data_IF_124280929892
#
_entry.id   IF_124280929892
#
_cell.length_a   1.000
_cell.length_b   1.000
_cell.length_c   1.000
_cell.angle_alpha   90.00
_cell.angle_beta   90.00
_cell.angle_gamma   90.00
#
_symmetry.space_group_name_H-M   'P 1'
#
loop_
_entity.id
_entity.type
_entity.pdbx_description
1 polymer ?
#
# COMPACT_ATOMS: atom_id res chain seq x y z
N UNK A 1 -18.23 -62.82 -38.67
CA UNK A 1 -19.58 -61.51 -38.25
C UNK A 1 -18.43 -61.19 -36.72
N UNK A 2 -17.70 -60.47 -36.34
CA UNK A 2 -17.03 -60.27 -35.05
C UNK A 2 -17.24 -58.56 -34.85
N UNK A 3 -18.14 -58.21 -33.88
CA UNK A 3 -18.47 -56.81 -33.61
C UNK A 3 -17.35 -56.41 -32.74
N UNK A 4 -16.93 -55.30 -33.52
CA UNK A 4 -15.55 -54.73 -33.06
C UNK A 4 -16.11 -53.12 -32.04
N UNK A 5 -16.70 -53.38 -30.70
CA UNK A 5 -16.89 -52.30 -29.84
C UNK A 5 -15.62 -51.15 -29.62
N UNK A 6 -15.79 -50.07 -30.02
CA UNK A 6 -15.05 -48.96 -29.41
C UNK A 6 -16.13 -48.08 -28.39
N UNK A 7 -14.75 -48.30 -27.49
CA UNK A 7 -14.89 -47.27 -26.11
C UNK A 7 -14.80 -46.24 -26.33
N UNK A 8 -15.44 -44.95 -26.64
CA UNK A 8 -15.39 -43.86 -26.61
C UNK A 8 -15.29 -43.31 -24.59
N UNK A 9 -13.66 -43.16 -24.08
CA UNK A 9 -13.46 -42.78 -22.57
C UNK A 9 -13.47 -40.97 -22.93
N UNK A 10 -14.45 -40.54 -22.81
CA UNK A 10 -14.17 -38.77 -22.76
C UNK A 10 -13.60 -38.48 -21.64
N UNK A 11 -12.15 -37.89 -21.43
CA UNK A 11 -11.59 -38.04 -21.09
C UNK A 11 -11.89 -35.78 -20.60
N UNK A 12 -12.59 -35.63 -19.85
CA UNK A 12 -12.83 -34.53 -18.97
C UNK A 12 -11.68 -33.38 -18.42
N UNK A 13 -11.40 -32.89 -19.26
CA UNK A 13 -10.05 -31.83 -18.98
C UNK A 13 -10.75 -30.45 -17.92
N UNK A 14 -9.89 -30.65 -16.55
CA UNK A 14 -10.22 -29.90 -15.94
C UNK A 14 -9.01 -29.19 -16.39
N UNK A 15 -9.88 -27.65 -16.68
CA UNK A 15 -8.60 -26.27 -16.85
C UNK A 15 -8.89 -25.79 -15.47
N UNK A 16 -7.70 -26.06 -14.52
CA UNK A 16 -7.23 -25.28 -13.74
C UNK A 16 -7.55 -23.72 -13.82
N UNK A 17 -7.94 -23.08 -13.63
CA UNK A 17 -7.85 -21.64 -13.62
C UNK A 17 -6.57 -20.85 -13.42
N UNK A 18 -5.45 -21.36 -13.65
CA UNK A 18 -4.21 -20.53 -13.13
C UNK A 18 -4.17 -19.14 -13.50
N UNK A 19 -4.92 -18.31 -12.76
CA UNK A 19 -4.21 -17.34 -13.22
C UNK A 19 -3.20 -17.31 -12.82
N UNK A 20 -1.98 -16.69 -14.38
CA UNK A 20 -0.85 -17.13 -14.78
C UNK A 20 -0.18 -15.59 -13.26
N UNK A 21 0.09 -15.95 -12.18
CA UNK A 21 1.64 -15.02 -11.24
C UNK A 21 2.17 -14.96 -11.63
N UNK A 22 2.86 -14.22 -12.77
CA UNK A 22 3.94 -14.30 -13.26
C UNK A 22 4.67 -12.54 -12.72
N UNK A 23 5.76 -13.06 -12.66
CA UNK A 23 6.53 -11.55 -11.89
C UNK A 23 8.07 -11.47 -13.38
N UNK A 24 7.84 -10.90 -13.74
CA UNK A 24 8.13 -10.02 -14.88
C UNK A 24 9.64 -10.16 -14.63
N UNK A 25 10.32 -9.63 -15.16
CA UNK A 25 12.13 -9.07 -14.94
C UNK A 25 12.05 -7.64 -15.26
N UNK A 26 12.66 -6.50 -14.36
CA UNK A 26 12.78 -5.05 -14.20
C UNK A 26 13.52 -4.86 -15.39
N UNK A 27 13.08 -3.82 -16.17
CA UNK A 27 13.84 -3.19 -16.93
C UNK A 27 14.76 -1.70 -16.53
N UNK A 28 15.79 -1.32 -17.50
CA UNK A 28 15.99 -0.31 -17.20
C UNK A 28 16.96 -0.12 -16.06
N UNK A 29 17.87 0.91 -15.13
CA UNK A 29 18.80 0.90 -14.42
C UNK A 29 18.29 -0.44 -13.34
N UNK A 30 16.99 -0.94 -12.96
CA UNK A 30 17.33 -1.53 -12.20
C UNK A 30 17.36 -3.28 -12.39
N UNK A 31 17.44 -3.36 -14.24
CA UNK A 31 17.63 -4.18 -14.36
C UNK A 31 18.73 -5.18 -13.88
N UNK A 32 17.86 -6.82 -14.20
CA UNK A 32 19.28 -7.71 -13.22
C UNK A 32 18.60 -8.27 -11.43
N UNK A 33 17.23 -7.42 -10.84
CA UNK A 33 17.02 -7.24 -9.76
C UNK A 33 15.88 -8.87 -9.75
N UNK A 34 16.42 -9.79 -8.62
CA UNK A 34 16.10 -11.27 -8.52
C UNK A 34 14.75 -11.78 -7.51
N UNK A 35 15.38 -10.37 -6.61
CA UNK A 35 14.09 -9.87 -5.45
C UNK A 35 13.58 -10.93 -4.48
N UNK A 36 12.76 -11.29 -4.31
CA UNK A 36 12.46 -12.44 -3.24
C UNK A 36 12.42 -14.05 -4.12
N UNK A 37 12.84 -13.73 -5.57
CA UNK A 37 12.20 -15.13 -6.36
C UNK A 37 13.45 -16.08 -6.06
N UNK A 38 14.18 -16.04 -5.06
CA UNK A 38 14.82 -17.28 -4.59
C UNK A 38 13.94 -17.57 -2.99
N UNK A 39 13.38 -16.92 -2.94
CA UNK A 39 12.91 -16.89 -1.36
C UNK A 39 11.16 -17.97 -1.33
N UNK A 40 10.74 -17.70 -0.43
CA UNK A 40 9.84 -18.80 -0.06
C UNK A 40 8.52 -17.58 -0.83
N UNK A 41 7.61 -18.16 -1.56
CA UNK A 41 6.09 -17.31 -1.43
C UNK A 41 5.52 -17.46 0.07
N UNK A 42 4.91 -16.50 0.23
CA UNK A 42 3.93 -16.61 1.53
C UNK A 42 2.69 -15.62 1.38
N UNK A 43 1.34 -15.66 2.31
CA UNK A 43 0.57 -15.52 2.34
C UNK A 43 -0.21 -14.65 2.95
N UNK A 44 -0.13 -13.91 3.47
CA UNK A 44 -0.12 -12.99 4.63
C UNK A 44 -1.79 -13.21 5.15
N UNK A 45 -1.86 -13.39 6.24
CA UNK A 45 -3.73 -13.41 6.82
C UNK A 45 -4.06 -12.35 7.31
N UNK A 46 -3.30 -11.50 7.91
CA UNK A 46 -3.01 -10.50 8.74
C UNK A 46 -2.37 -9.53 8.61
N UNK A 47 -2.76 -7.95 9.29
CA UNK A 47 -1.93 -7.10 9.15
C UNK A 47 -0.64 -7.04 9.97
N UNK A 48 -0.41 -7.76 10.89
CA UNK A 48 0.82 -8.05 11.81
C UNK A 48 1.62 -9.11 10.74
N UNK A 49 1.08 -10.04 10.63
CA UNK A 49 1.76 -11.18 9.65
C UNK A 49 2.31 -10.09 8.37
N UNK A 50 1.62 -9.76 7.84
CA UNK A 50 2.29 -8.54 6.09
C UNK A 50 3.32 -7.54 7.17
N UNK A 51 3.62 -7.25 8.37
CA UNK A 51 4.48 -6.19 8.58
C UNK A 51 5.51 -7.36 8.99
N UNK A 52 5.51 -8.56 9.85
CA UNK A 52 6.41 -9.42 9.59
C UNK A 52 7.47 -10.04 8.38
N UNK A 53 6.93 -10.54 7.56
CA UNK A 53 7.27 -10.87 6.47
C UNK A 53 7.48 -10.03 5.78
N UNK A 54 7.17 -8.33 5.90
CA UNK A 54 8.24 -7.30 4.80
C UNK A 54 9.11 -6.87 5.51
N UNK A 55 9.41 -7.39 7.13
CA UNK A 55 10.64 -6.55 8.00
C UNK A 55 11.37 -7.79 8.34
N UNK A 56 11.11 -9.35 7.68
CA UNK A 56 12.03 -10.11 7.54
C UNK A 56 13.65 -10.15 7.07
N UNK A 57 14.65 -10.29 7.16
CA UNK A 57 15.79 -10.53 6.44
C UNK A 57 15.87 -11.70 5.41
N UNK A 58 14.89 -12.50 5.17
CA UNK A 58 14.88 -13.56 4.87
C UNK A 58 14.47 -13.40 3.25
N UNK A 59 14.58 -13.66 2.48
CA UNK A 59 14.14 -13.65 0.55
C UNK A 59 12.62 -13.95 1.00
N UNK A 60 11.73 -13.38 0.26
CA UNK A 60 10.47 -13.77 0.52
C UNK A 60 9.71 -12.65 -0.87
N UNK A 61 9.22 -13.74 -1.23
CA UNK A 61 7.81 -13.32 -2.13
C UNK A 61 6.68 -13.17 -1.15
N UNK A 62 5.92 -11.90 -0.97
CA UNK A 62 5.35 -11.20 -0.35
C UNK A 62 3.34 -11.40 -1.11
N UNK A 63 2.51 -12.38 -1.17
CA UNK A 63 1.52 -12.75 -2.06
C UNK A 63 0.31 -11.82 -1.30
N UNK A 64 -0.09 -10.68 -2.00
CA UNK A 64 -1.44 -9.69 -1.82
C UNK A 64 -2.51 -10.58 -1.93
N UNK A 65 -3.89 -11.23 -1.71
CA UNK A 65 -4.58 -11.76 -2.86
C UNK A 65 -5.69 -11.17 -1.90
N UNK A 66 -5.45 -10.28 -0.79
CA UNK A 66 -6.50 -9.60 -0.26
C UNK A 66 -6.63 -8.50 0.23
N UNK A 67 -7.53 -7.22 0.45
CA UNK A 67 -7.64 -6.12 1.35
C UNK A 67 -7.15 -6.31 2.58
N UNK A 68 -5.27 -5.55 3.31
CA UNK A 68 -5.04 -5.28 4.27
C UNK A 68 -5.60 -3.92 4.47
N UNK A 69 -6.53 -3.87 5.46
CA UNK A 69 -6.76 -2.30 6.65
C UNK A 69 -6.23 -1.85 7.58
N UNK A 70 -5.49 -1.01 7.60
CA UNK A 70 -4.06 -0.36 9.15
C UNK A 70 -5.47 0.75 9.64
N UNK A 71 -6.58 0.93 9.10
CA UNK A 71 -6.98 2.28 9.73
C UNK A 71 -6.96 1.84 10.78
N UNK A 72 -7.46 2.51 11.67
CA UNK A 72 -7.80 2.70 13.22
C UNK A 72 -6.99 1.43 14.50
N UNK A 73 -6.13 0.73 13.74
CA UNK A 73 -5.28 -0.10 14.28
C UNK A 73 -3.96 0.35 15.34
N UNK A 74 -3.71 1.69 14.91
CA UNK A 74 -2.78 2.62 15.66
C UNK A 74 -4.00 3.37 16.51
N UNK A 75 -4.95 4.02 16.28
CA UNK A 75 -5.58 4.59 17.36
C UNK A 75 -5.73 6.39 16.26
N UNK A 76 -6.65 6.75 17.03
CA UNK A 76 -6.81 8.72 16.07
C UNK A 76 -6.17 9.63 17.30
N UNK A 77 -5.35 10.70 16.57
CA UNK A 77 -4.89 11.85 17.17
C UNK A 77 -5.88 13.02 17.34
N UNK A 78 -6.48 13.68 18.32
CA UNK A 78 -6.77 15.44 18.06
C UNK A 78 -5.98 15.88 18.50
N UNK A 79 -5.64 16.93 17.54
CA UNK A 79 -4.95 18.08 17.71
C UNK A 79 -5.06 19.38 17.16
N UNK A 80 -3.99 20.58 17.54
CA UNK A 80 -4.00 21.87 16.66
C UNK A 80 -3.24 21.41 15.47
N UNK A 81 -3.97 22.19 14.45
CA UNK A 81 -2.86 21.93 13.41
C UNK A 81 -2.75 23.51 12.51
N UNK A 82 -2.75 23.30 11.68
CA UNK A 82 -2.80 24.79 10.58
C UNK A 82 -3.73 24.52 9.48
N UNK A 83 -4.24 25.90 9.10
CA UNK A 83 -5.09 26.30 8.08
C UNK A 83 -4.46 27.34 6.94
N UNK A 84 -3.15 26.73 6.40
CA UNK A 84 -2.34 27.97 5.57
C UNK A 84 -3.51 29.27 4.68
N UNK A 85 -2.57 30.20 4.36
CA UNK A 85 -3.27 31.21 3.60
C UNK A 85 -3.75 30.75 2.40
N UNK A 86 -3.21 30.08 1.48
CA UNK A 86 -3.23 29.81 -0.13
C UNK A 86 -4.54 28.50 -0.35
N UNK A 87 -4.62 27.92 1.20
CA UNK A 87 -5.74 26.97 1.35
C UNK A 87 -6.90 27.67 1.39
N UNK A 88 -6.93 28.60 2.48
CA UNK A 88 -8.07 29.94 2.32
C UNK A 88 -8.54 30.41 1.44
N UNK A 89 -7.84 31.09 0.84
CA UNK A 89 -8.02 31.38 -0.91
C UNK A 89 -8.49 30.38 -1.75
N UNK A 90 -7.90 29.45 -1.69
CA UNK A 90 -8.51 28.29 -2.53
C UNK A 90 -10.32 28.33 -2.03
N UNK A 91 -10.25 27.69 -0.80
CA UNK A 91 -11.86 28.25 -0.01
C UNK A 91 -12.70 29.28 -0.39
N UNK A 92 -12.16 30.15 -0.70
CA UNK A 92 -13.14 31.63 -1.09
C UNK A 92 -13.46 31.36 -2.08
N UNK A 93 -12.79 30.88 -2.91
CA UNK A 93 -13.12 31.05 -4.62
C UNK A 93 -14.36 30.06 -4.13
N UNK A 94 -14.90 29.38 -3.47
CA UNK A 94 -16.09 28.24 -3.79
C UNK A 94 -16.56 27.95 -4.51
N UNK A 95 -15.44 27.20 -5.47
CA UNK A 95 -15.42 26.17 -6.91
C UNK A 95 -15.85 24.78 -6.03
N UNK A 96 -16.55 24.46 -5.42
CA UNK A 96 -17.13 22.83 -4.89
C UNK A 96 -16.01 22.37 -4.30
N UNK A 97 -14.69 22.43 -4.08
CA UNK A 97 -13.47 22.13 -3.76
C UNK A 97 -13.00 22.15 -2.21
N UNK A 98 -13.23 21.29 -1.09
CA UNK A 98 -12.33 21.44 0.15
C UNK A 98 -10.83 21.62 0.15
N UNK A 99 -10.64 22.34 0.83
CA UNK A 99 -8.91 22.30 1.00
C UNK A 99 -8.51 21.87 2.09
N UNK A 100 -6.77 21.56 2.23
CA UNK A 100 -6.31 20.82 2.70
C UNK A 100 -5.42 21.76 4.25
N UNK A 101 -5.85 20.71 5.34
CA UNK A 101 -5.01 21.47 6.84
C UNK A 101 -3.92 20.85 6.50
N UNK A 102 -3.22 20.92 7.88
CA UNK A 102 -1.55 20.65 7.77
C UNK A 102 -1.27 20.37 9.28
N UNK A 103 -0.78 19.32 9.38
CA UNK A 103 -0.64 18.30 10.87
C UNK A 103 0.54 19.21 11.31
N UNK A 104 0.54 19.66 12.42
CA UNK A 104 1.79 20.63 13.02
C UNK A 104 2.96 19.67 13.70
N UNK A 105 4.24 19.68 12.76
CA UNK A 105 5.18 19.13 13.77
C UNK A 105 5.69 19.27 14.82
N UNK A 106 6.19 19.07 15.73
CA UNK A 106 7.24 19.49 16.90
C UNK A 106 7.80 20.46 16.37
N UNK A 107 7.42 22.08 17.58
CA UNK A 107 7.52 23.04 17.27
C UNK A 107 6.33 24.06 16.24
N UNK A 108 5.53 23.42 16.31
CA UNK A 108 4.43 24.49 16.09
C UNK A 108 4.48 25.17 14.62
N UNK A 109 4.13 26.09 14.49
CA UNK A 109 3.75 26.75 12.91
C UNK A 109 4.71 27.18 12.33
N UNK A 110 6.10 27.49 13.19
CA UNK A 110 7.65 28.04 12.42
C UNK A 110 8.39 26.58 12.26
N UNK A 111 7.67 25.76 12.21
CA UNK A 111 8.47 24.35 11.83
C UNK A 111 8.03 23.02 11.14
N UNK A 112 6.67 23.21 10.56
CA UNK A 112 6.25 22.74 9.69
C UNK A 112 6.12 23.58 7.76
N UNK A 113 6.75 22.72 7.22
CA UNK A 113 7.47 23.65 5.70
C UNK A 113 5.51 23.82 4.95
N UNK A 114 4.67 23.14 5.52
CA UNK A 114 3.41 23.72 4.71
C UNK A 114 2.41 24.72 5.55
N UNK A 115 2.75 25.42 6.57
CA UNK A 115 2.19 26.13 7.18
C UNK A 115 2.55 27.97 7.28
N UNK A 116 2.40 28.42 5.54
CA UNK A 116 2.68 30.01 5.43
C UNK A 116 1.33 30.69 6.20
N UNK A 117 1.38 31.97 6.68
CA UNK A 117 0.24 32.80 7.23
C UNK A 117 -1.50 32.13 8.00
N UNK A 118 -0.49 30.72 8.75
CA UNK A 118 -1.62 29.97 9.14
C UNK A 118 -2.65 30.53 10.19
N UNK A 119 -3.53 29.97 9.69
CA UNK A 119 -5.11 30.30 11.40
C UNK A 119 -4.75 28.54 11.85
N UNK A 120 -4.89 28.68 13.25
CA UNK A 120 -5.30 27.27 13.68
C UNK A 120 -6.15 26.60 13.77
N UNK A 121 -6.33 25.39 13.55
CA UNK A 121 -7.46 24.34 13.47
C UNK A 121 -7.24 23.34 14.06
N UNK A 122 -8.40 22.82 14.60
CA UNK A 122 -8.61 21.46 14.96
C UNK A 122 -8.66 20.48 14.00
N UNK A 123 -7.30 19.32 14.10
CA UNK A 123 -7.16 18.11 13.24
C UNK A 123 -7.15 16.94 13.44
N UNK A 124 -8.02 15.95 13.01
CA UNK A 124 -7.81 14.91 13.61
C UNK A 124 -7.82 13.15 12.46
N UNK A 125 -6.87 12.79 13.08
CA UNK A 125 -5.78 11.99 11.95
C UNK A 125 -5.90 9.86 12.52
N UNK A 126 -5.83 9.57 11.64
CA UNK A 126 -5.07 8.39 12.16
C UNK A 126 -4.00 7.77 12.32
N UNK A 127 -3.50 7.27 13.01
CA UNK A 127 -1.93 7.44 13.29
C UNK A 127 -1.60 6.54 12.46
N UNK A 128 -1.94 5.29 11.80
CA UNK A 128 -1.42 3.82 11.85
C UNK A 128 -0.60 4.56 10.24
N UNK A 129 -0.96 5.86 9.33
CA UNK A 129 -0.56 6.55 8.14
C UNK A 129 0.51 7.51 8.70
N UNK A 130 1.16 7.26 9.82
CA UNK A 130 2.35 8.51 10.45
C UNK A 130 3.37 7.35 10.23
N UNK A 131 3.65 6.20 10.73
CA UNK A 131 4.04 5.07 10.75
C UNK A 131 4.18 4.19 9.55
N UNK A 132 5.24 4.32 8.53
CA UNK A 132 5.10 3.43 7.17
C UNK A 132 5.62 1.75 8.00
N UNK A 133 5.38 0.70 7.07
CA UNK A 133 5.99 -0.35 7.61
C UNK A 133 7.13 -0.35 6.58
N UNK A 134 8.00 -0.73 7.02
CA UNK A 134 9.30 -1.05 6.73
C UNK A 134 9.82 -2.43 5.76
N UNK A 135 9.93 -2.40 4.98
CA UNK A 135 10.35 -3.46 3.81
C UNK A 135 11.74 -3.27 3.43
N UNK A 136 12.56 -4.86 4.01
CA UNK A 136 14.06 -4.93 4.42
C UNK A 136 14.19 -5.55 2.77
N UNK A 137 15.08 -5.61 2.29
CA UNK A 137 15.97 -6.15 1.13
C UNK A 137 15.63 -7.42 0.51
N UNK A 138 15.87 -7.89 -0.64
CA UNK A 138 14.97 -9.23 -0.89
C UNK A 138 13.75 -9.97 -0.72
N UNK A 139 12.91 -8.79 -1.19
CA UNK A 139 11.83 -8.53 -1.24
C UNK A 139 10.18 -8.41 -2.76
N UNK A 140 9.96 -9.49 -2.97
CA UNK A 140 8.79 -9.27 -3.86
C UNK A 140 7.19 -9.16 -3.21
N UNK A 141 7.18 -7.66 -2.95
CA UNK A 141 5.52 -7.59 -3.12
C UNK A 141 4.40 -7.96 -4.13
N UNK A 142 3.77 -8.79 -4.49
CA UNK A 142 2.73 -9.32 -5.51
C UNK A 142 1.47 -9.19 -5.51
N UNK A 143 0.12 -7.50 -5.63
CA UNK A 143 -0.70 -8.06 -5.67
C UNK A 143 -1.71 -9.33 -6.57
N UNK A 144 -2.61 -10.34 -5.83
CA UNK A 144 -3.44 -10.73 -7.20
C UNK A 144 -4.91 -9.91 -7.57
N UNK A 145 -4.73 -9.76 -9.26
CA UNK A 145 -5.86 -9.29 -9.69
C UNK A 145 -6.27 -8.04 -9.19
N UNK A 146 -7.09 -7.71 -8.94
CA UNK A 146 -7.57 -6.42 -7.89
C UNK A 146 -7.69 -6.23 -6.57
N UNK A 147 -7.32 -7.53 -5.91
CA UNK A 147 -7.43 -7.41 -4.56
C UNK A 147 -6.09 -7.28 -3.40
N UNK A 148 -5.09 -7.16 -4.09
CA UNK A 148 -3.56 -7.05 -3.52
C UNK A 148 -3.64 -5.28 -3.03
N UNK A 149 -4.57 -5.32 -2.17
CA UNK A 149 -4.51 -3.83 -1.27
C UNK A 149 -4.42 -3.63 -0.26
N UNK A 150 -3.41 -2.00 -0.19
CA UNK A 150 -3.11 -2.09 1.28
C UNK A 150 -3.70 -0.45 1.67
N UNK A 151 -4.52 -0.90 2.82
CA UNK A 151 -5.51 0.52 2.72
C UNK A 151 -5.12 1.28 4.42
N UNK A 152 -4.86 2.74 4.64
CA UNK A 152 -4.15 3.41 5.80
C UNK A 152 -2.84 3.71 5.84
N UNK A 153 -2.13 3.12 5.46
CA UNK A 153 -0.88 2.57 5.73
C UNK A 153 -0.09 2.51 4.62
N UNK A 154 1.11 3.27 4.53
CA UNK A 154 2.48 3.29 3.12
C UNK A 154 3.60 2.48 3.71
N UNK A 155 4.41 1.95 2.93
CA UNK A 155 6.11 1.62 2.67
C UNK A 155 6.85 2.17 2.89
N UNK A 156 7.78 1.68 3.70
CA UNK A 156 9.48 2.65 3.63
C UNK A 156 10.24 1.32 2.98
N UNK A 157 10.67 1.12 2.10
CA UNK A 157 11.94 0.75 1.28
C UNK A 157 13.04 0.65 2.10
N UNK A 158 13.37 -0.28 3.06
CA UNK A 158 14.58 0.30 3.86
C UNK A 158 15.54 -0.65 3.42
N UNK A 159 16.12 -1.29 2.13
CA UNK A 159 16.81 -1.90 1.41
C UNK A 159 17.00 -2.15 0.25
N UNK A 160 17.80 -2.86 -0.23
CA UNK A 160 17.89 -3.15 -2.04
C UNK A 160 17.25 -4.45 -2.34
N UNK A 161 16.89 -4.48 -3.49
CA UNK A 161 16.82 -5.97 -4.02
C UNK A 161 14.98 -5.41 -3.78
N UNK A 162 14.41 -4.80 -4.04
CA UNK A 162 12.56 -4.87 -3.46
C UNK A 162 11.89 -4.67 -5.21
N UNK A 163 10.92 -5.39 -5.23
CA UNK A 163 9.81 -5.64 -6.22
C UNK A 163 8.50 -5.00 -5.93
N UNK A 164 8.05 -4.24 -6.08
CA UNK A 164 6.67 -3.85 -5.19
C UNK A 164 5.45 -3.79 -6.87
N UNK A 165 4.64 -4.66 -7.54
CA UNK A 165 4.29 -5.10 -8.45
C UNK A 165 2.64 -5.57 -8.60
N UNK A 166 1.67 -4.48 -8.94
CA UNK A 166 0.34 -4.80 -9.04
C UNK A 166 -0.49 -5.14 -7.41
N UNK A 167 -0.26 -3.92 -6.53
CA UNK A 167 -0.89 -3.75 -5.75
C UNK A 167 -1.26 -2.19 -5.71
N UNK A 168 -2.77 -1.99 -5.00
CA UNK A 168 -2.91 -0.67 -4.71
C UNK A 168 -2.62 -0.08 -2.56
N UNK A 169 -1.79 1.00 -3.03
CA UNK A 169 -1.61 1.84 -1.61
C UNK A 169 -2.86 2.82 -1.83
N UNK A 170 -3.58 2.69 -0.72
CA UNK A 170 -5.18 3.39 -0.88
C UNK A 170 -4.94 4.26 0.64
N UNK A 171 -5.04 5.43 0.65
CA UNK A 171 -6.17 6.21 1.65
C UNK A 171 -7.67 6.44 1.19
N UNK A 172 -8.62 5.75 1.38
CA UNK A 172 -10.01 6.38 1.62
C UNK A 172 -10.41 5.99 2.88
N UNK A 173 -9.91 7.93 3.65
CA UNK A 173 -10.65 8.34 4.86
C UNK A 173 -11.49 9.25 3.94
N UNK A 174 -12.84 9.78 3.81
CA UNK A 174 -13.80 11.18 3.85
C UNK A 174 -13.07 12.57 3.43
N UNK A 175 -11.62 12.34 4.46
CA UNK A 175 -11.26 13.38 4.85
C UNK A 175 -10.09 13.62 3.97
N UNK A 176 -9.67 13.31 2.98
CA UNK A 176 -8.28 13.51 2.24
C UNK A 176 -7.84 15.13 3.25
N UNK A 177 -7.63 15.45 4.09
CA UNK A 177 -7.51 16.99 4.82
C UNK A 177 -6.36 16.84 5.52
N UNK A 178 -5.60 16.23 5.59
CA UNK A 178 -3.92 16.85 5.95
C UNK A 178 -2.75 16.41 5.21
N UNK A 179 -2.01 17.35 5.13
CA UNK A 179 -0.52 17.15 4.55
C UNK A 179 0.08 16.55 5.75
N UNK A 180 1.10 15.73 6.06
CA UNK A 180 2.22 15.71 6.82
C UNK A 180 3.49 14.78 6.39
N UNK A 181 4.24 16.74 5.95
CA UNK A 181 5.69 16.11 6.15
C UNK A 181 6.58 15.51 7.03
N UNK A 182 6.86 13.89 7.07
CA UNK A 182 8.34 13.98 7.91
C UNK A 182 9.11 14.43 7.96
#
# INVERSE_FOLDING_TARGET
>A
MGRIQFVLAAFALVAKNTNAFTIGSPEGLAAGATCGASGKTVYPTSTSELVSYLASSEPLVVVLNKTFDFRGTEGTTTEKGCRPDYTRECMAKNNGFKSQDVILQSGGMANTGGCTGGTEVTVKYDNAALKRMTVQGDKTIRGIGKNGVIKGKGLTLAGDNIIVQNIHIVSRTLRRQFFYFP
#
